data_IF_307544243861
#
_entry.id   IF_307544243861
#
_cell.length_a   1.000
_cell.length_b   1.000
_cell.length_c   1.000
_cell.angle_alpha   90.00
_cell.angle_beta   90.00
_cell.angle_gamma   90.00
#
_symmetry.space_group_name_H-M   'P 1'
#
loop_
_entity.id
_entity.type
_entity.pdbx_description
1 polymer ?
#
# COMPACT_ATOMS: atom_id res chain seq x y z
N UNK A 1 28.88 83.13 -115.35
CA UNK A 1 29.95 83.53 -114.15
C UNK A 1 29.27 82.91 -113.20
N UNK A 2 30.39 81.75 -112.45
CA UNK A 2 30.01 80.77 -111.11
C UNK A 2 30.71 81.81 -110.02
N UNK A 3 30.66 82.07 -108.95
CA UNK A 3 30.46 82.30 -107.58
C UNK A 3 30.72 81.60 -106.45
N UNK A 4 31.79 82.00 -105.93
CA UNK A 4 32.98 81.55 -104.95
C UNK A 4 32.46 80.70 -103.13
N UNK A 5 32.81 80.06 -102.98
CA UNK A 5 32.08 79.82 -101.52
C UNK A 5 33.12 79.41 -100.45
N UNK A 6 33.34 80.61 -99.11
CA UNK A 6 33.83 79.99 -98.25
C UNK A 6 33.52 80.79 -96.94
N UNK A 7 32.69 80.51 -95.82
CA UNK A 7 32.79 81.51 -94.26
C UNK A 7 32.57 79.87 -93.76
N UNK A 8 33.00 80.54 -92.20
CA UNK A 8 33.45 79.45 -91.65
C UNK A 8 31.92 79.40 -90.10
N UNK A 9 31.97 78.37 -89.89
CA UNK A 9 30.53 77.82 -88.51
C UNK A 9 30.79 78.25 -87.09
N UNK A 10 29.73 79.42 -86.69
CA UNK A 10 29.72 79.36 -85.25
C UNK A 10 29.65 78.20 -84.07
N UNK A 11 30.13 79.06 -82.64
CA UNK A 11 30.30 78.23 -81.69
C UNK A 11 29.28 77.89 -80.72
N UNK A 12 28.25 78.97 -80.67
CA UNK A 12 26.61 78.89 -80.32
C UNK A 12 26.15 77.06 -80.57
N UNK A 13 26.68 76.72 -82.03
CA UNK A 13 25.71 76.21 -82.21
C UNK A 13 25.68 74.17 -82.00
N UNK A 14 24.90 74.60 -81.12
CA UNK A 14 24.05 72.99 -80.08
C UNK A 14 23.57 72.09 -80.87
N UNK A 15 23.81 72.02 -82.50
CA UNK A 15 23.32 70.82 -83.44
C UNK A 15 23.79 69.65 -83.18
N UNK A 16 25.34 70.30 -82.58
CA UNK A 16 25.87 68.67 -82.32
C UNK A 16 25.84 68.27 -81.31
N UNK A 17 25.05 68.45 -80.52
CA UNK A 17 25.09 68.07 -78.98
C UNK A 17 23.75 67.56 -79.67
N UNK A 18 22.57 68.14 -79.83
CA UNK A 18 21.04 67.54 -80.39
C UNK A 18 21.24 66.17 -81.20
N UNK A 19 22.02 66.38 -82.50
CA UNK A 19 22.43 65.02 -83.03
C UNK A 19 23.17 64.15 -82.11
N UNK A 20 24.35 64.24 -81.22
CA UNK A 20 24.81 63.08 -80.22
C UNK A 20 23.36 62.93 -79.79
N UNK A 21 22.45 63.94 -79.03
CA UNK A 21 21.80 63.26 -77.96
C UNK A 21 20.34 62.56 -78.42
N UNK A 22 20.24 62.86 -80.01
CA UNK A 22 19.72 61.75 -80.53
C UNK A 22 20.28 60.64 -81.12
N UNK A 23 21.00 60.63 -81.44
CA UNK A 23 22.22 59.06 -81.50
C UNK A 23 22.18 57.87 -80.16
N UNK A 24 22.39 58.92 -79.59
CA UNK A 24 22.11 58.39 -78.09
C UNK A 24 21.02 58.02 -77.66
N UNK A 25 20.02 58.98 -77.73
CA UNK A 25 18.05 57.78 -77.75
C UNK A 25 18.33 56.95 -78.57
N UNK A 26 18.54 57.12 -80.12
CA UNK A 26 18.31 55.74 -80.97
C UNK A 26 19.30 54.62 -80.30
N UNK A 27 20.37 54.62 -79.98
CA UNK A 27 20.96 53.43 -79.26
C UNK A 27 20.39 52.85 -77.71
N UNK A 28 20.23 53.97 -76.80
CA UNK A 28 19.58 53.32 -75.75
C UNK A 28 17.63 52.79 -75.95
N UNK A 29 17.32 53.10 -77.15
CA UNK A 29 16.09 52.39 -77.41
C UNK A 29 16.33 51.22 -78.24
N UNK A 30 17.17 50.93 -79.09
CA UNK A 30 17.73 49.74 -79.59
C UNK A 30 18.12 49.13 -78.42
N UNK A 31 19.09 49.24 -77.53
CA UNK A 31 19.55 48.46 -76.49
C UNK A 31 17.99 48.11 -75.76
N UNK A 32 17.40 49.08 -75.18
CA UNK A 32 15.71 48.58 -74.92
C UNK A 32 15.49 47.55 -75.44
N UNK A 33 14.88 47.57 -76.91
CA UNK A 33 14.69 46.78 -78.07
C UNK A 33 14.89 45.20 -77.68
N UNK A 34 16.35 44.97 -78.14
CA UNK A 34 17.40 43.46 -77.48
C UNK A 34 17.10 43.64 -76.27
N UNK A 35 17.02 44.44 -75.39
CA UNK A 35 16.55 43.47 -74.35
C UNK A 35 15.34 42.90 -73.85
N UNK A 36 13.85 44.02 -74.45
CA UNK A 36 12.74 43.03 -74.45
C UNK A 36 12.90 41.73 -75.05
N UNK A 37 13.41 41.98 -76.43
CA UNK A 37 13.38 40.84 -76.70
C UNK A 37 14.07 39.12 -76.41
N UNK A 38 15.43 39.80 -75.86
CA UNK A 38 16.19 38.87 -75.06
C UNK A 38 15.47 38.34 -73.76
N UNK A 39 14.93 39.22 -72.89
CA UNK A 39 13.76 38.98 -72.03
C UNK A 39 12.68 38.00 -72.28
N UNK A 40 12.13 38.47 -73.61
CA UNK A 40 11.03 37.01 -73.79
C UNK A 40 11.59 35.96 -74.43
N UNK A 41 12.67 36.01 -75.29
CA UNK A 41 13.15 34.62 -75.73
C UNK A 41 13.35 33.73 -74.60
N UNK A 42 13.89 34.26 -73.17
CA UNK A 42 14.13 33.89 -71.99
C UNK A 42 13.36 33.04 -71.25
N UNK A 43 12.00 34.06 -71.16
CA UNK A 43 10.86 33.90 -70.28
C UNK A 43 9.85 32.89 -71.54
N UNK A 44 9.96 32.86 -72.61
CA UNK A 44 9.18 32.15 -73.34
C UNK A 44 10.12 30.55 -73.55
N UNK A 45 11.57 30.18 -73.49
CA UNK A 45 12.36 29.23 -73.13
C UNK A 45 11.92 28.58 -71.94
N UNK A 46 12.26 29.77 -70.55
CA UNK A 46 12.07 28.68 -69.42
C UNK A 46 10.48 28.27 -69.16
N UNK A 47 9.58 28.95 -69.76
CA UNK A 47 8.26 28.67 -69.81
C UNK A 47 7.60 27.03 -70.04
N UNK A 48 8.37 27.28 -71.67
CA UNK A 48 8.48 26.13 -72.33
C UNK A 48 8.87 24.68 -71.60
N UNK A 49 10.01 25.12 -71.06
CA UNK A 49 10.65 23.91 -70.29
C UNK A 49 9.47 23.21 -69.29
N UNK A 50 9.44 24.46 -68.24
CA UNK A 50 8.29 24.38 -67.16
C UNK A 50 6.75 23.45 -67.25
N UNK A 51 6.27 24.22 -68.63
CA UNK A 51 5.75 23.67 -69.05
C UNK A 51 5.91 21.87 -69.68
N UNK A 52 6.77 21.53 -70.49
CA UNK A 52 7.10 20.35 -70.37
C UNK A 52 7.55 19.50 -69.59
N UNK A 53 8.34 19.84 -67.96
CA UNK A 53 8.06 19.16 -67.12
C UNK A 53 6.52 19.00 -65.95
N UNK A 54 6.05 19.87 -66.28
CA UNK A 54 4.68 20.11 -65.29
C UNK A 54 3.58 20.07 -65.99
N UNK A 55 3.23 20.79 -66.98
CA UNK A 55 1.92 20.73 -68.00
C UNK A 55 0.77 20.66 -67.32
N UNK A 56 -0.21 20.83 -67.06
CA UNK A 56 -1.33 20.87 -65.96
C UNK A 56 -2.36 20.05 -67.09
N UNK A 57 -2.41 19.75 -68.04
CA UNK A 57 -3.32 18.82 -68.65
C UNK A 57 -2.77 18.07 -70.20
N UNK A 58 -1.17 17.90 -70.42
CA UNK A 58 -0.82 17.02 -71.00
C UNK A 58 0.28 16.54 -70.02
N UNK A 59 0.50 15.00 -70.09
CA UNK A 59 1.24 14.38 -69.24
C UNK A 59 3.15 14.82 -69.65
N UNK A 60 3.13 15.74 -69.05
CA UNK A 60 4.32 16.39 -68.37
C UNK A 60 5.55 15.59 -68.32
N UNK A 61 6.93 15.31 -68.05
CA UNK A 61 7.66 14.59 -67.97
C UNK A 61 7.60 13.94 -66.66
N UNK A 62 7.38 14.79 -65.94
CA UNK A 62 6.76 14.44 -64.33
C UNK A 62 6.00 13.21 -64.31
N UNK A 63 4.63 14.19 -64.79
CA UNK A 63 3.54 13.15 -64.76
C UNK A 63 3.88 11.42 -65.08
N UNK A 64 4.11 10.90 -65.89
CA UNK A 64 4.80 9.73 -65.74
C UNK A 64 5.61 9.31 -64.60
N UNK A 65 6.22 9.82 -63.64
CA UNK A 65 6.76 9.36 -62.77
C UNK A 65 5.76 9.83 -61.32
N UNK A 66 5.43 10.91 -60.98
CA UNK A 66 4.49 11.50 -59.49
C UNK A 66 3.13 11.17 -59.77
N UNK A 67 2.42 10.62 -60.97
CA UNK A 67 1.08 10.38 -61.24
C UNK A 67 0.61 9.35 -60.42
N UNK A 68 -0.69 9.59 -59.99
CA UNK A 68 -1.18 8.35 -59.53
C UNK A 68 -1.31 6.96 -60.38
N UNK A 69 -1.08 7.21 -61.71
CA UNK A 69 -0.42 6.19 -62.58
C UNK A 69 0.66 6.45 -63.23
N UNK A 70 1.61 7.12 -62.79
CA UNK A 70 2.81 7.07 -63.01
C UNK A 70 3.66 6.01 -62.22
N UNK A 71 5.19 6.15 -62.16
CA UNK A 71 5.81 4.84 -61.40
C UNK A 71 5.57 5.18 -60.06
N UNK A 72 6.09 6.26 -59.92
CA UNK A 72 5.62 6.51 -58.16
C UNK A 72 3.77 5.94 -57.79
N UNK A 73 3.11 5.73 -58.66
CA UNK A 73 1.85 5.83 -58.08
C UNK A 73 1.53 4.21 -58.41
N UNK A 74 2.48 3.51 -59.16
CA UNK A 74 2.22 2.16 -59.73
C UNK A 74 2.93 1.51 -58.28
N UNK A 75 4.37 2.11 -57.60
CA UNK A 75 4.36 1.81 -56.73
C UNK A 75 4.00 1.54 -55.36
N UNK A 76 3.65 3.33 -54.94
CA UNK A 76 3.64 3.70 -53.91
C UNK A 76 1.86 3.46 -53.26
N UNK A 77 0.68 4.15 -54.55
CA UNK A 77 -0.17 3.84 -54.23
C UNK A 77 -0.97 3.17 -53.91
N UNK A 78 -2.24 2.82 -53.72
CA UNK A 78 -3.36 1.95 -52.77
C UNK A 78 -3.26 0.71 -53.20
N UNK A 79 -3.40 0.93 -54.68
CA UNK A 79 -3.10 -0.18 -56.00
C UNK A 79 -1.99 -1.01 -56.74
N UNK A 80 -0.96 0.31 -56.05
CA UNK A 80 0.35 0.05 -57.00
C UNK A 80 1.13 -1.33 -55.75
N UNK A 81 2.35 -1.76 -56.03
CA UNK A 81 2.88 -2.64 -55.64
C UNK A 81 3.18 -2.83 -54.15
N UNK A 82 3.73 -1.74 -54.15
CA UNK A 82 3.13 -1.53 -52.37
C UNK A 82 2.35 -1.11 -51.51
N UNK A 83 1.13 -0.52 -51.83
CA UNK A 83 0.18 -0.72 -51.53
C UNK A 83 -0.78 -2.02 -51.39
N UNK A 84 0.09 -2.80 -51.83
CA UNK A 84 -0.75 -4.36 -51.45
C UNK A 84 -0.39 -4.66 -50.12
N UNK A 85 0.81 -4.14 -49.29
CA UNK A 85 1.20 -4.39 -48.17
C UNK A 85 1.34 -3.12 -47.31
N UNK A 86 1.28 -1.56 -47.95
CA UNK A 86 1.21 -0.41 -47.10
C UNK A 86 -0.22 0.32 -46.96
N UNK A 87 -0.85 -0.05 -47.89
CA UNK A 87 -2.03 0.61 -48.45
C UNK A 87 -3.04 0.08 -47.23
N UNK A 88 -4.09 1.04 -47.21
CA UNK A 88 -5.24 0.72 -46.55
C UNK A 88 -6.16 -0.70 -46.55
N UNK A 89 -6.16 -1.41 -47.83
CA UNK A 89 -6.70 -2.44 -48.01
C UNK A 89 -5.35 -3.64 -48.05
N UNK A 90 -4.15 -3.07 -47.95
CA UNK A 90 -2.72 -3.82 -48.01
C UNK A 90 -2.67 -4.46 -46.48
N UNK A 91 -1.79 -5.73 -46.32
CA UNK A 91 -1.28 -6.55 -45.21
C UNK A 91 -1.22 -5.45 -43.89
N UNK A 92 -0.69 -4.82 -43.71
CA UNK A 92 -0.47 -3.60 -42.96
C UNK A 92 -1.46 -2.70 -42.27
N UNK A 93 -2.41 -2.50 -43.74
CA UNK A 93 -3.53 -1.81 -43.26
C UNK A 93 -4.46 -2.70 -42.68
N UNK A 94 -4.88 -3.94 -43.19
CA UNK A 94 -5.81 -5.15 -43.03
C UNK A 94 -5.31 -5.56 -41.54
N UNK A 95 -3.91 -5.79 -41.14
CA UNK A 95 -3.37 -5.64 -39.86
C UNK A 95 -3.17 -4.80 -38.52
N UNK A 96 -2.53 -3.68 -38.65
CA UNK A 96 -2.78 -2.88 -37.86
C UNK A 96 -3.94 -1.25 -38.18
N UNK A 97 -3.64 -1.28 -39.12
CA UNK A 97 -5.15 -0.15 -39.63
C UNK A 97 -6.44 0.03 -38.14
N UNK A 98 -7.08 0.83 -38.55
CA UNK A 98 -8.33 1.13 -37.25
C UNK A 98 -9.30 0.15 -37.51
N UNK A 99 -9.28 -0.84 -38.96
CA UNK A 99 -10.26 -1.82 -38.61
C UNK A 99 -9.36 -3.49 -38.63
N UNK A 100 -8.11 -3.01 -38.95
CA UNK A 100 -7.65 -4.46 -38.79
C UNK A 100 -7.51 -5.16 -37.82
N UNK A 101 -6.75 -6.69 -38.10
CA UNK A 101 -7.34 -7.62 -37.20
C UNK A 101 -6.82 -7.51 -35.69
N UNK A 102 -5.83 -6.36 -35.72
CA UNK A 102 -5.36 -5.46 -34.41
C UNK A 102 -5.81 -4.08 -33.93
N UNK A 103 -6.90 -4.19 -34.73
CA UNK A 103 -7.17 -2.80 -34.55
C UNK A 103 -7.89 -2.87 -33.04
N UNK A 104 -8.17 -3.63 -31.99
CA UNK A 104 -8.36 -3.86 -30.65
C UNK A 104 -7.41 -3.50 -30.00
N UNK A 105 -5.90 -3.99 -30.42
CA UNK A 105 -4.96 -3.13 -29.73
C UNK A 105 -4.70 -1.79 -30.32
N UNK A 106 -4.02 -1.71 -31.80
CA UNK A 106 -3.87 -0.31 -32.40
C UNK A 106 -4.20 0.30 -33.11
N UNK A 107 -5.72 -0.21 -32.94
CA UNK A 107 -6.73 0.83 -33.65
C UNK A 107 -6.99 2.47 -32.62
N UNK A 108 -7.65 3.10 -33.26
CA UNK A 108 -8.14 4.34 -32.47
C UNK A 108 -8.67 4.04 -31.12
N UNK A 109 -9.58 3.58 -31.20
CA UNK A 109 -10.55 2.84 -30.20
C UNK A 109 -9.78 1.51 -29.54
N UNK A 110 -9.05 0.94 -29.89
CA UNK A 110 -8.25 0.04 -28.94
C UNK A 110 -7.46 0.73 -27.87
N UNK A 111 -6.42 -0.50 -27.23
CA UNK A 111 -5.79 -0.57 -26.09
C UNK A 111 -4.53 0.62 -26.38
N UNK A 112 -3.79 0.63 -27.45
CA UNK A 112 -2.45 1.68 -27.80
C UNK A 112 -3.53 2.96 -27.70
N UNK A 113 -4.63 3.06 -28.84
CA UNK A 113 -5.23 4.36 -29.00
C UNK A 113 -5.97 4.51 -28.13
N UNK A 114 -6.53 3.84 -26.88
CA UNK A 114 -7.20 4.43 -25.80
C UNK A 114 -6.10 5.02 -25.04
N UNK A 115 -4.71 4.26 -24.85
CA UNK A 115 -3.64 4.77 -24.03
C UNK A 115 -2.66 5.79 -24.37
N UNK A 116 -2.74 6.18 -25.85
CA UNK A 116 -2.22 7.38 -26.03
C UNK A 116 -2.80 8.90 -26.50
N UNK A 117 -4.45 8.22 -26.86
CA UNK A 117 -5.14 9.10 -27.85
C UNK A 117 -6.41 9.23 -26.44
N UNK A 118 -5.86 10.57 -25.72
CA UNK A 118 -7.09 11.48 -24.38
C UNK A 118 -7.72 10.47 -23.69
N UNK A 119 -7.45 9.30 -23.62
CA UNK A 119 -8.37 8.35 -22.75
C UNK A 119 -7.14 8.10 -21.14
N UNK A 120 -6.59 7.42 -21.39
CA UNK A 120 -5.87 6.44 -19.81
C UNK A 120 -4.26 7.84 -19.36
N UNK A 121 -3.21 7.50 -20.38
CA UNK A 121 -2.13 8.49 -20.67
C UNK A 121 -2.47 10.30 -20.21
N UNK A 122 -3.51 10.97 -21.51
CA UNK A 122 -3.57 12.29 -21.93
C UNK A 122 -4.87 12.76 -21.20
N UNK A 123 -5.52 11.92 -20.48
CA UNK A 123 -6.49 12.29 -19.24
C UNK A 123 -5.69 12.10 -17.67
N UNK A 124 -4.51 11.71 -17.83
CA UNK A 124 -4.24 11.64 -16.68
C UNK A 124 -2.92 12.43 -16.60
N UNK A 125 -2.78 13.61 -17.66
CA UNK A 125 -1.63 14.52 -17.42
C UNK A 125 -2.60 16.28 -17.09
N UNK A 126 -3.91 15.93 -17.53
CA UNK A 126 -4.60 17.46 -17.30
C UNK A 126 -5.69 17.06 -16.08
N UNK A 127 -6.44 16.07 -16.12
CA UNK A 127 -7.00 16.22 -14.64
C UNK A 127 -7.11 14.92 -14.15
N UNK A 128 -6.14 13.88 -14.06
CA UNK A 128 -5.78 12.94 -13.01
C UNK A 128 -6.77 11.90 -13.13
N UNK A 129 -8.46 12.12 -13.71
CA UNK A 129 -9.17 11.13 -13.21
C UNK A 129 -9.27 9.36 -12.87
N UNK A 130 -9.84 8.78 -13.73
CA UNK A 130 -9.71 7.54 -13.68
C UNK A 130 -8.78 6.84 -12.59
N UNK A 131 -7.72 6.75 -13.15
CA UNK A 131 -6.91 5.96 -12.34
C UNK A 131 -6.44 6.45 -10.99
N UNK A 132 -6.48 7.92 -10.90
CA UNK A 132 -6.31 8.52 -9.24
C UNK A 132 -7.45 7.61 -8.79
N UNK A 133 -8.12 8.11 -9.68
CA UNK A 133 -10.09 7.81 -8.09
C UNK A 133 -10.04 6.14 -8.10
N UNK A 134 -9.22 5.40 -9.07
CA UNK A 134 -9.85 4.19 -8.96
C UNK A 134 -8.68 3.21 -7.63
N UNK A 135 -7.52 4.22 -7.76
CA UNK A 135 -6.22 4.05 -6.90
C UNK A 135 -6.65 4.34 -5.62
N UNK A 136 -6.77 5.88 -5.56
CA UNK A 136 -7.66 5.86 -4.19
C UNK A 136 -8.58 5.93 -3.29
N UNK A 137 -9.40 5.02 -4.18
CA UNK A 137 -10.67 4.55 -3.87
C UNK A 137 -9.93 2.91 -3.00
N UNK A 138 -9.29 2.30 -3.69
CA UNK A 138 -8.57 0.97 -3.11
C UNK A 138 -7.87 1.64 -1.98
N UNK A 139 -6.93 2.43 -1.95
CA UNK A 139 -6.42 3.06 -0.88
C UNK A 139 -7.02 3.22 0.38
N UNK A 140 -8.49 3.81 0.17
CA UNK A 140 -9.46 4.62 1.06
C UNK A 140 -9.83 2.86 1.79
N UNK A 141 -10.17 1.92 1.08
CA UNK A 141 -11.16 1.42 1.04
C UNK A 141 -10.03 -0.17 2.42
N UNK A 142 -8.62 0.07 1.77
CA UNK A 142 -7.56 -0.34 2.53
C UNK A 142 -7.37 -0.22 3.59
N UNK A 143 -7.44 1.36 3.99
CA UNK A 143 -7.30 1.99 4.78
C UNK A 143 -8.32 2.10 6.01
N UNK A 144 -9.86 1.80 5.53
CA UNK A 144 -10.92 1.60 6.15
C UNK A 144 -10.65 -0.12 6.90
N UNK A 145 -10.64 -0.78 6.13
CA UNK A 145 -10.38 -2.37 6.32
C UNK A 145 -9.51 -2.44 8.06
N UNK A 146 -8.17 -1.83 7.30
CA UNK A 146 -7.39 -2.31 8.20
C UNK A 146 -7.43 -1.00 9.19
N UNK A 147 -8.16 -0.07 9.51
CA UNK A 147 -8.43 0.24 10.58
C UNK A 147 -9.48 -0.46 11.64
N UNK A 148 -10.43 -1.05 10.92
CA UNK A 148 -11.52 -1.75 11.46
C UNK A 148 -10.54 -2.96 11.94
N UNK A 149 -9.96 -3.59 11.65
CA UNK A 149 -9.37 -4.75 11.79
C UNK A 149 -8.52 -4.35 13.10
N UNK A 150 -7.56 -3.81 12.95
CA UNK A 150 -6.74 -3.01 14.12
C UNK A 150 -8.06 -2.63 15.38
N UNK A 151 -8.77 -1.85 15.14
CA UNK A 151 -9.79 -1.23 16.20
C UNK A 151 -10.32 -2.42 16.93
N UNK A 152 -11.12 -3.68 16.25
CA UNK A 152 -11.32 -4.63 16.49
C UNK A 152 -10.57 -5.99 17.70
N UNK A 153 -9.00 -5.76 17.30
CA UNK A 153 -8.01 -6.57 17.46
C UNK A 153 -7.78 -5.68 18.73
N UNK A 154 -7.86 -4.85 18.48
CA UNK A 154 -7.14 -4.10 19.77
C UNK A 154 -8.40 -3.85 21.09
N UNK A 155 -9.83 -3.75 20.58
CA UNK A 155 -10.58 -4.07 21.38
C UNK A 155 -11.03 -5.37 22.43
N UNK A 156 -10.56 -6.59 21.27
CA UNK A 156 -10.85 -7.51 22.00
C UNK A 156 -9.74 -7.94 22.63
N UNK A 157 -8.27 -7.79 22.55
CA UNK A 157 -7.25 -7.79 23.59
C UNK A 157 -7.76 -7.18 24.50
N UNK A 158 -7.72 -5.87 24.56
CA UNK A 158 -8.32 -5.43 25.83
C UNK A 158 -9.15 -6.24 26.58
N UNK A 159 -10.59 -6.31 26.67
CA UNK A 159 -11.34 -7.31 27.10
C UNK A 159 -11.17 -8.14 27.88
N UNK A 160 -9.82 -9.09 27.12
CA UNK A 160 -8.93 -10.19 27.26
C UNK A 160 -7.96 -10.22 28.23
N UNK A 161 -7.40 -8.78 28.02
CA UNK A 161 -6.63 -8.48 29.18
C UNK A 161 -7.31 -8.43 30.47
N UNK A 162 -8.56 -7.50 30.75
CA UNK A 162 -9.26 -6.63 31.79
C UNK A 162 -9.78 -8.23 32.51
N UNK A 163 -10.19 -9.18 31.54
CA UNK A 163 -10.81 -10.37 32.11
C UNK A 163 -9.43 -10.93 33.28
N UNK A 164 -8.20 -11.37 32.34
CA UNK A 164 -7.35 -11.68 33.04
C UNK A 164 -7.14 -10.74 34.38
N UNK A 165 -6.51 -10.13 34.07
CA UNK A 165 -6.40 -9.34 35.34
C UNK A 165 -7.48 -9.58 36.76
N UNK A 166 -8.45 -9.38 36.42
CA UNK A 166 -9.80 -9.15 36.75
C UNK A 166 -9.66 -10.71 37.87
N UNK A 167 -9.78 -11.87 36.87
CA UNK A 167 -9.58 -13.15 37.26
C UNK A 167 -8.00 -13.06 38.57
N UNK A 168 -7.06 -12.74 37.80
CA UNK A 168 -5.97 -12.98 38.89
C UNK A 168 -6.13 -12.25 40.00
N UNK A 169 -6.51 -11.16 40.30
CA UNK A 169 -7.20 -10.48 41.08
C UNK A 169 -8.35 -10.61 42.29
N UNK A 170 -8.69 -11.23 41.46
CA UNK A 170 -10.07 -12.15 42.24
C UNK A 170 -9.12 -13.37 43.07
N UNK A 171 -8.52 -14.11 42.48
CA UNK A 171 -8.08 -14.99 43.23
C UNK A 171 -6.24 -14.79 43.82
N UNK A 172 -5.96 -13.64 43.59
CA UNK A 172 -4.58 -13.38 44.35
C UNK A 172 -4.54 -12.22 45.47
N UNK A 173 -6.04 -11.43 44.93
CA UNK A 173 -5.95 -9.98 46.04
C UNK A 173 -5.42 -9.55 47.18
N UNK A 174 -4.63 -9.08 47.53
CA UNK A 174 -4.06 -8.30 48.76
C UNK A 174 -5.13 -8.25 49.63
N UNK A 175 -4.91 -9.01 51.25
CA UNK A 175 -6.42 -8.91 52.04
C UNK A 175 -7.47 -7.71 52.16
N UNK A 176 -6.96 -6.37 51.60
CA UNK A 176 -7.68 -5.52 51.84
C UNK A 176 -8.92 -5.50 50.74
N UNK A 177 -8.77 -6.51 49.35
CA UNK A 177 -9.70 -6.58 48.79
C UNK A 177 -10.54 -7.96 48.52
N UNK A 178 -9.78 -8.83 49.40
CA UNK A 178 -10.65 -10.40 49.86
C UNK A 178 -10.03 -11.33 48.60
N UNK A 179 -9.44 -11.00 48.14
CA UNK A 179 -8.97 -12.09 46.88
C UNK A 179 -9.29 -13.92 47.46
N UNK A 180 -9.60 -14.83 46.48
CA UNK A 180 -10.05 -16.44 46.95
C UNK A 180 -8.80 -17.07 47.99
N UNK A 181 -7.59 -16.89 47.65
CA UNK A 181 -6.70 -16.93 48.54
C UNK A 181 -6.34 -16.58 49.76
N UNK A 182 -6.03 -15.23 49.90
CA UNK A 182 -6.70 -14.47 50.90
C UNK A 182 -7.31 -15.03 51.81
N UNK A 183 -8.38 -14.97 51.43
CA UNK A 183 -9.41 -15.68 52.42
C UNK A 183 -9.35 -16.93 52.59
N UNK A 184 -9.11 -17.95 52.00
CA UNK A 184 -8.37 -19.37 52.28
C UNK A 184 -7.56 -19.68 53.06
N UNK A 185 -6.24 -18.72 52.91
CA UNK A 185 -5.08 -19.13 53.71
C UNK A 185 -4.99 -18.26 54.98
N UNK A 186 -5.72 -16.66 54.72
CA UNK A 186 -5.32 -15.32 55.36
C UNK A 186 -3.63 -14.56 54.94
N UNK A 187 -4.26 -13.38 54.39
CA UNK A 187 -3.61 -12.66 53.87
C UNK A 187 -2.90 -11.68 54.57
N UNK A 188 -3.01 -11.39 55.58
CA UNK A 188 -2.18 -10.35 56.94
C UNK A 188 -2.20 -11.16 58.14
N UNK A 189 -1.32 -10.83 58.51
CA UNK A 189 -0.99 -11.11 60.14
C UNK A 189 -1.81 -11.07 60.89
N UNK A 190 -3.13 -10.40 60.80
CA UNK A 190 -4.20 -9.69 61.41
C UNK A 190 -5.65 -10.52 61.71
N UNK A 191 -5.51 -11.23 60.32
CA UNK A 191 -7.03 -11.85 59.80
C UNK A 191 -6.97 -12.86 59.53
N UNK A 192 -6.73 -14.20 60.28
CA UNK A 192 -6.44 -15.52 59.96
C UNK A 192 -7.26 -16.14 58.77
N UNK A 193 -7.35 -16.92 57.69
CA UNK A 193 -7.66 -17.12 56.37
C UNK A 193 -8.99 -18.54 57.30
N UNK A 194 -9.82 -19.26 56.64
CA UNK A 194 -10.65 -20.55 57.19
C UNK A 194 -9.66 -21.38 57.64
N UNK A 195 -8.43 -21.52 56.76
CA UNK A 195 -7.32 -22.43 56.86
C UNK A 195 -6.93 -22.06 58.37
N UNK A 196 -6.82 -21.24 58.68
CA UNK A 196 -6.12 -20.53 59.88
C UNK A 196 -7.13 -20.84 61.16
N UNK A 197 -8.32 -20.47 60.90
CA UNK A 197 -9.49 -21.37 61.70
C UNK A 197 -9.68 -22.88 62.28
N UNK A 198 -9.46 -23.43 61.00
CA UNK A 198 -9.36 -24.80 60.70
C UNK A 198 -8.53 -25.06 61.52
N UNK A 199 -7.36 -24.78 61.50
CA UNK A 199 -6.10 -24.98 62.02
C UNK A 199 -5.96 -24.81 63.65
N UNK A 200 -6.39 -23.49 63.89
CA UNK A 200 -6.64 -23.35 65.33
C UNK A 200 -7.13 -24.45 66.34
N UNK A 201 -8.84 -24.04 65.62
CA UNK A 201 -9.57 -25.51 66.47
C UNK A 201 -9.14 -26.64 66.22
N UNK A 202 -8.06 -27.36 64.57
CA UNK A 202 -7.74 -28.56 65.55
C UNK A 202 -6.74 -28.26 66.51
N UNK A 203 -6.02 -27.16 66.59
CA UNK A 203 -4.91 -26.98 67.41
C UNK A 203 -5.38 -27.21 68.61
N UNK A 204 -6.76 -26.37 69.12
CA UNK A 204 -7.02 -26.83 70.03
C UNK A 204 -7.71 -27.62 70.83
N UNK A 205 -7.92 -28.67 69.82
CA UNK A 205 -8.61 -30.05 70.11
C UNK A 205 -7.87 -31.01 70.78
N UNK A 206 -6.81 -31.16 69.44
CA UNK A 206 -5.62 -31.94 69.48
C UNK A 206 -4.40 -31.65 70.57
N UNK A 207 -4.48 -30.36 70.74
CA UNK A 207 -3.26 -30.01 71.67
C UNK A 207 -1.68 -29.40 70.35
N UNK A 208 -2.14 -28.84 70.01
CA UNK A 208 -0.95 -28.22 68.44
C UNK A 208 0.33 -27.29 69.04
N UNK A 209 0.14 -27.05 70.61
CA UNK A 209 1.44 -26.13 71.02
C UNK A 209 1.78 -26.90 72.33
N UNK A 210 2.95 -27.52 72.67
CA UNK A 210 3.36 -27.82 73.77
C UNK A 210 3.47 -27.26 75.08
N UNK A 211 2.81 -26.33 75.07
CA UNK A 211 2.58 -25.00 76.14
C UNK A 211 0.67 -25.23 76.87
N UNK A 212 0.04 -25.68 76.21
CA UNK A 212 -1.49 -25.81 76.35
C UNK A 212 -2.18 -27.18 75.92
N UNK A 213 -2.39 -27.73 76.61
CA UNK A 213 -2.82 -29.18 76.02
C UNK A 213 -4.50 -28.99 75.58
N UNK A 214 -4.47 -29.67 74.21
CA UNK A 214 -5.78 -29.39 73.63
C UNK A 214 -6.48 -30.33 74.70
N UNK A 215 -8.27 -29.98 74.27
CA UNK A 215 -9.37 -31.03 75.18
C UNK A 215 -9.34 -32.33 75.15
N UNK A 216 -8.54 -32.85 73.94
CA UNK A 216 -9.04 -34.73 74.19
C UNK A 216 -7.68 -34.95 75.04
N UNK A 217 -5.93 -34.05 75.16
CA UNK A 217 -5.14 -33.98 75.85
C UNK A 217 -5.41 -33.77 76.99
N UNK A 218 -6.48 -33.09 77.36
CA UNK A 218 -6.69 -32.92 78.81
C UNK A 218 -7.77 -33.68 79.18
N UNK A 219 -8.48 -34.24 78.25
CA UNK A 219 -9.73 -35.62 78.94
C UNK A 219 -9.07 -36.91 78.63
N UNK A 220 -8.02 -36.73 78.15
CA UNK A 220 -6.96 -38.52 78.38
C UNK A 220 -5.99 -38.32 79.14
N UNK A 221 -5.43 -37.39 79.63
CA UNK A 221 -4.86 -36.60 80.27
C UNK A 221 -5.22 -36.74 81.97
N UNK A 222 -6.64 -36.80 81.86
CA UNK A 222 -7.08 -36.79 83.21
C UNK A 222 -8.12 -38.12 83.47
N UNK A 223 -8.47 -38.66 82.64
CA UNK A 223 -8.82 -40.22 82.48
C UNK A 223 -7.33 -41.10 82.71
N UNK A 224 -6.28 -40.86 81.89
CA UNK A 224 -4.83 -41.99 82.31
C UNK A 224 -4.20 -41.39 82.95
N UNK A 225 -4.16 -40.28 83.09
CA UNK A 225 -2.51 -39.50 84.23
C UNK A 225 -2.41 -38.98 83.09
N UNK A 226 -1.42 -37.06 83.29
CA UNK A 226 -0.97 -37.12 82.42
C UNK A 226 0.31 -37.18 82.75
N UNK A 227 0.99 -38.07 81.58
CA UNK A 227 3.04 -38.48 81.75
C UNK A 227 3.77 -37.39 81.76
N UNK A 228 3.05 -36.11 82.24
CA UNK A 228 4.28 -35.14 82.56
C UNK A 228 4.38 -35.54 84.27
N UNK A 229 5.39 -35.85 84.76
CA UNK A 229 5.75 -36.31 86.39
C UNK A 229 5.71 -34.92 87.43
N UNK A 230 5.54 -33.87 86.36
CA UNK A 230 5.73 -32.93 87.28
C UNK A 230 4.45 -31.94 87.83
N UNK A 231 2.98 -32.76 87.27
CA UNK A 231 1.69 -32.48 87.33
C UNK A 231 1.16 -33.52 88.19
N UNK A 232 1.11 -33.38 89.84
CA UNK A 232 0.35 -34.75 90.43
C UNK A 232 -0.45 -34.83 90.58
N UNK A 233 -1.20 -34.57 89.37
CA UNK A 233 -2.29 -35.06 89.17
C UNK A 233 -2.93 -36.72 88.94
N UNK A 234 -3.08 -37.55 90.22
CA UNK A 234 -3.70 -38.78 89.15
C UNK A 234 -4.66 -39.27 88.42
N UNK A 235 -4.54 -39.53 87.50
CA UNK A 235 -6.07 -40.22 86.60
C UNK A 235 -7.45 -40.33 86.86
N UNK A 236 -8.65 -40.10 86.64
CA UNK A 236 -9.27 -41.54 87.45
C UNK A 236 -9.24 -43.06 87.20
N UNK A 237 -8.37 -43.45 85.83
CA UNK A 237 -8.09 -44.54 85.67
C UNK A 237 -7.38 -45.04 86.83
N UNK A 238 -6.18 -44.45 87.27
CA UNK A 238 -5.35 -44.72 88.31
C UNK A 238 -5.63 -44.35 89.17
N UNK A 239 -6.78 -43.61 89.75
CA UNK A 239 -7.28 -43.85 91.41
C UNK A 239 -8.34 -44.83 91.25
N UNK A 240 -8.69 -45.58 89.89
CA UNK A 240 -9.51 -46.65 89.81
C UNK A 240 -8.61 -48.33 89.94
N UNK A 241 -8.19 -48.28 89.42
CA UNK A 241 -7.30 -49.31 89.30
C UNK A 241 -5.78 -49.78 89.60
N UNK A 242 -4.82 -48.55 89.83
CA UNK A 242 -3.91 -48.47 90.74
C UNK A 242 -3.64 -49.19 91.86
N UNK A 243 -1.96 -49.73 92.42
CA UNK A 243 -2.12 -49.82 93.96
C UNK A 243 -2.60 -48.73 94.83
N UNK A 244 -3.70 -49.13 95.41
CA UNK A 244 -4.10 -48.10 96.37
C UNK A 244 -5.43 -47.92 95.61
N UNK A 245 -6.06 -48.07 94.52
CA UNK A 245 -7.28 -47.45 93.92
C UNK A 245 -8.21 -48.74 94.42
N UNK A 246 -9.28 -48.03 93.65
CA UNK A 246 -10.58 -48.90 94.08
C UNK A 246 -10.82 -50.26 94.22
N UNK A 247 -10.31 -50.60 92.84
CA UNK A 247 -10.15 -51.95 92.04
C UNK A 247 -8.69 -52.26 92.71
N UNK A 248 -7.92 -51.57 92.78
CA UNK A 248 -6.34 -52.13 93.57
C UNK A 248 -6.89 -52.86 94.54
N UNK A 249 -7.64 -51.91 96.12
CA UNK A 249 -8.00 -52.49 96.95
C UNK A 249 -8.68 -53.33 97.30
N UNK A 250 -9.59 -53.93 96.28
CA UNK A 250 -10.57 -54.95 95.97
C UNK A 250 -9.81 -56.08 95.45
N UNK A 251 -9.45 -56.14 94.34
CA UNK A 251 -8.66 -57.02 93.70
C UNK A 251 -7.04 -57.27 94.12
N UNK A 252 -6.47 -56.53 94.46
CA UNK A 252 -4.58 -56.60 94.59
C UNK A 252 -4.48 -57.29 95.81
N UNK A 253 -3.06 -57.81 95.56
CA UNK A 253 -2.38 -58.68 96.47
C UNK A 253 -2.72 -58.34 98.55
N UNK A 254 -2.94 -57.38 98.48
CA UNK A 254 -3.75 -56.95 99.52
C UNK A 254 -4.83 -56.59 99.62
N UNK A 255 -5.41 -56.92 98.79
CA UNK A 255 -7.00 -56.33 98.74
C UNK A 255 -8.27 -57.24 98.93
N UNK A 256 -9.17 -56.92 99.30
CA UNK A 256 -10.26 -58.04 100.01
C UNK A 256 -10.50 -58.88 99.15
N UNK A 257 -10.84 -59.12 97.85
CA UNK A 257 -10.92 -60.14 96.75
C UNK A 257 -9.37 -61.33 97.39
N UNK A 258 -7.94 -60.57 96.70
CA UNK A 258 -6.98 -61.03 96.86
C UNK A 258 -6.56 -62.16 98.22
N UNK A 259 -6.66 -61.49 99.19
CA UNK A 259 -6.56 -62.24 100.62
C UNK A 259 -7.76 -63.64 100.65
N UNK A 260 -8.71 -63.57 99.15
CA UNK A 260 -9.89 -64.65 99.38
C UNK A 260 -9.44 -65.51 98.19
N UNK A 261 -9.44 -65.09 97.22
CA UNK A 261 -8.57 -66.04 96.04
C UNK A 261 -7.28 -66.97 96.00
N UNK A 262 -6.23 -66.51 97.09
CA UNK A 262 -4.97 -67.31 97.44
C UNK A 262 -4.35 -67.38 96.29
N UNK A 263 -3.56 -66.30 95.82
CA UNK A 263 -1.71 -66.68 95.65
C UNK A 263 -1.04 -65.92 97.17
#
# INVERSE_FOLDING_TARGET
EPTDTTEPTDASDTTLLDDILDTVGDVVSDAGGLLDDLVGNVSDTVGNLVDGLTSDGSTGLLDGLIADGGLLGDLTGNSGLLGGVTGSDGLLGSLVGNDGLLSSVTGSDGLVGSLTGSGLLEGGTTDGGALSDTVSGLVNDLGTVLGGVTGDLSSTVGTLLDNATGIVSGVTGEATSGGLLGGLLGGDSTSGGLLSGVTDTVSGLLGGDSTSGGLLGGLLGGVTGSGSETSGTTGVLDGLIADGGLLGDLTGNSGLLGGVTGS
#
